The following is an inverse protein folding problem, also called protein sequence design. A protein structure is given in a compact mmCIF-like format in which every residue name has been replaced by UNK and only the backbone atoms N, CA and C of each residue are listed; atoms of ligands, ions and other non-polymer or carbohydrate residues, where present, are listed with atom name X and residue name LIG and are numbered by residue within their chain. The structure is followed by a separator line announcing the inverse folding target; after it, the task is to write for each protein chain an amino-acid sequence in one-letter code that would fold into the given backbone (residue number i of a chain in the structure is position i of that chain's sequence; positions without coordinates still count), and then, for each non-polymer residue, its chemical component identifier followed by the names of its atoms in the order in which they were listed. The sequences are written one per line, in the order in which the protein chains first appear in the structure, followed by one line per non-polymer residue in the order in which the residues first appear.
data_IF_017163575138
#
_entry.id   IF_017163575138
#
_cell.length_a   1.000
_cell.length_b   1.000
_cell.length_c   1.000
_cell.angle_alpha   90.00
_cell.angle_beta   90.00
_cell.angle_gamma   90.00
#
_symmetry.space_group_name_H-M   'P 1'
#
loop_
_entity.id
_entity.type
_entity.pdbx_description
1 polymer ?
#
# COMPACT_ATOMS: atom_id res chain seq x y z
N UNK A 1 2.18 17.63 -2.11
CA UNK A 1 1.73 17.64 -3.17
C UNK A 1 2.65 16.84 -3.72
N UNK A 2 3.78 16.37 -3.72
CA UNK A 2 4.61 15.65 -4.37
C UNK A 2 4.57 13.86 -3.98
N UNK A 3 4.18 14.03 -2.39
CA UNK A 3 4.19 12.58 -1.93
C UNK A 3 2.63 12.00 -2.10
N UNK A 4 1.83 13.51 -2.03
CA UNK A 4 -0.30 13.01 -2.65
C UNK A 4 -0.47 12.90 -4.08
N UNK A 5 0.61 13.44 -5.13
CA UNK A 5 0.97 12.73 -6.40
C UNK A 5 1.46 11.40 -6.68
N UNK A 6 2.48 10.69 -6.20
CA UNK A 6 3.15 9.59 -6.08
C UNK A 6 1.50 8.87 -5.59
N UNK A 7 1.35 9.19 -4.68
CA UNK A 7 0.31 7.80 -3.91
C UNK A 7 -0.75 7.73 -4.77
N UNK A 8 -1.31 8.93 -5.31
CA UNK A 8 -2.73 8.87 -6.08
C UNK A 8 -2.36 8.15 -7.42
N UNK A 9 -1.18 8.36 -7.99
CA UNK A 9 -0.94 7.68 -9.45
C UNK A 9 -0.21 6.16 -9.43
N UNK A 10 -0.32 5.88 -8.19
CA UNK A 10 0.22 4.37 -7.76
C UNK A 10 -1.28 3.62 -7.12
N UNK A 11 -2.28 4.52 -6.55
CA UNK A 11 -3.46 3.75 -6.71
C UNK A 11 -4.60 4.07 -7.61
N UNK A 12 -4.07 4.92 -8.50
CA UNK A 12 -4.56 4.72 -9.76
C UNK A 12 -4.00 3.92 -11.17
N UNK A 13 -2.66 3.38 -10.64
CA UNK A 13 -2.93 2.29 -11.69
C UNK A 13 -2.54 0.78 -11.20
N UNK A 14 -2.66 1.06 -9.77
CA UNK A 14 -3.33 -0.25 -9.25
C UNK A 14 -4.64 -0.82 -9.75
N UNK A 15 -5.60 0.12 -9.08
CA UNK A 15 -7.01 0.88 -9.50
C UNK A 15 -7.39 0.47 -11.03
N UNK A 16 -6.86 0.65 -12.53
CA UNK A 16 -6.56 0.65 -13.90
C UNK A 16 -6.31 -1.29 -13.77
N UNK A 17 -5.13 -1.19 -13.42
CA UNK A 17 -4.35 -2.87 -13.41
C UNK A 17 -5.82 -3.49 -13.06
N UNK A 18 -6.38 -3.45 -11.72
CA UNK A 18 -7.56 -4.73 -10.67
C UNK A 18 -8.74 -4.74 -12.27
N UNK A 19 -8.67 -3.19 -13.17
CA UNK A 19 -9.91 -3.19 -13.47
C UNK A 19 -9.33 -3.93 -15.04
N UNK A 20 -8.24 -4.16 -15.55
CA UNK A 20 -7.98 -4.89 -16.74
C UNK A 20 -7.87 -6.54 -16.36
N UNK A 21 -7.42 -7.07 -15.30
CA UNK A 21 -7.41 -7.83 -14.90
C UNK A 21 -8.79 -8.67 -14.75
N UNK A 22 -9.97 -8.15 -14.25
CA UNK A 22 -10.57 -8.54 -13.76
C UNK A 22 -11.99 -8.78 -15.26
N UNK A 23 -11.37 -7.77 -16.24
CA UNK A 23 -11.52 -7.42 -18.21
C UNK A 23 -10.92 -8.86 -19.05
N UNK A 24 -9.87 -9.24 -18.36
CA UNK A 24 -9.41 -10.51 -18.63
C UNK A 24 -9.50 -11.99 -18.69
N UNK A 25 -10.36 -11.67 -17.07
CA UNK A 25 -10.42 -13.10 -16.44
C UNK A 25 -12.66 -12.85 -17.23
N UNK A 26 -13.09 -12.00 -17.31
CA UNK A 26 -14.25 -11.73 -17.62
C UNK A 26 -14.24 -11.57 -19.30
N UNK A 27 -13.02 -12.18 -19.88
CA UNK A 27 -12.96 -13.18 -21.16
C UNK A 27 -13.57 -13.63 -21.78
N UNK A 28 -14.34 -14.38 -21.17
CA UNK A 28 -15.36 -15.59 -21.80
C UNK A 28 -16.85 -15.57 -21.30
N UNK A 29 -17.33 -14.03 -21.02
CA UNK A 29 -18.94 -14.51 -21.08
C UNK A 29 -19.23 -13.09 -21.54
N UNK A 30 -20.17 -12.77 -22.90
CA UNK A 30 -20.66 -11.34 -23.24
C UNK A 30 -21.58 -11.03 -22.96
N UNK A 31 -21.12 -9.62 -22.37
CA UNK A 31 -22.62 -8.35 -22.17
C UNK A 31 -22.34 -7.77 -20.73
N UNK A 32 -21.54 -6.06 -21.15
CA UNK A 32 -22.05 -5.63 -20.41
C UNK A 32 -23.21 -4.31 -20.39
N UNK A 33 -23.79 -4.44 -18.98
CA UNK A 33 -24.27 -3.01 -18.50
C UNK A 33 -23.84 -2.29 -17.57
N UNK A 34 -23.29 -1.11 -17.64
CA UNK A 34 -22.68 0.01 -16.33
C UNK A 34 -24.00 0.30 -16.00
N UNK A 35 -24.33 -0.02 -14.57
CA UNK A 35 -25.54 0.33 -13.59
C UNK A 35 -24.87 2.19 -13.05
N UNK A 36 -25.46 3.14 -13.50
CA UNK A 36 -25.47 4.71 -13.03
C UNK A 36 -25.87 4.35 -11.05
N UNK A 37 -24.88 5.13 -10.65
CA UNK A 37 -24.88 6.44 -9.31
C UNK A 37 -26.24 5.67 -8.98
N UNK A 38 -26.49 5.34 -7.59
CA UNK A 38 -27.68 5.23 -6.93
C UNK A 38 -27.17 5.00 -5.58
N UNK A 39 -27.81 6.15 -4.69
CA UNK A 39 -28.03 6.57 -3.31
C UNK A 39 -28.47 5.41 -2.62
N UNK A 40 -27.75 4.55 -1.52
CA UNK A 40 -28.40 3.72 -0.84
C UNK A 40 -28.94 4.65 0.64
N UNK A 41 -30.40 4.65 0.66
CA UNK A 41 -30.92 5.06 1.94
C UNK A 41 -30.78 3.68 2.88
N UNK A 42 -30.78 4.10 4.24
CA UNK A 42 -30.64 3.70 4.92
C UNK A 42 -32.23 3.38 5.87
N UNK A 43 -32.51 1.72 5.46
CA UNK A 43 -34.18 1.87 6.01
C UNK A 43 -33.35 0.71 7.77
N UNK A 44 -33.87 1.34 8.75
CA UNK A 44 -34.03 0.84 10.07
C UNK A 44 -35.41 -0.38 10.02
N UNK A 45 -35.37 -1.47 10.49
CA UNK A 45 -36.52 -2.47 10.28
C UNK A 45 -35.94 -3.18 12.32
N UNK A 46 -36.80 -1.83 13.55
CA UNK A 46 -36.93 -2.40 14.28
C UNK A 46 -38.02 -3.89 14.33
N UNK A 47 -37.81 -4.63 14.98
CA UNK A 47 -38.95 -5.83 15.53
C UNK A 47 -38.95 -5.81 16.94
N UNK A 48 -40.15 -5.63 17.69
CA UNK A 48 -40.39 -5.91 18.75
C UNK A 48 -41.30 -6.85 19.00
N UNK A 49 -41.27 -8.13 19.62
CA UNK A 49 -41.89 -8.72 20.17
C UNK A 49 -42.15 -9.54 21.52
N UNK A 50 -43.31 -10.16 21.80
CA UNK A 50 -43.41 -10.08 23.39
C UNK A 50 -43.31 -11.37 23.41
N UNK A 51 -42.98 -12.03 25.11
CA UNK A 51 -43.32 -12.87 25.90
C UNK A 51 -44.00 -14.11 25.63
N UNK A 52 -42.72 -15.51 26.08
CA UNK A 52 -42.77 -16.59 27.01
C UNK A 52 -44.07 -18.03 26.76
N UNK A 53 -43.98 -19.27 26.93
CA UNK A 53 -42.56 -20.28 27.62
C UNK A 53 -42.57 -21.14 27.07
N UNK A 54 -41.90 -22.28 27.52
CA UNK A 54 -41.51 -23.64 27.97
C UNK A 54 -40.26 -24.77 27.08
N UNK A 55 -39.20 -24.76 28.21
CA UNK A 55 -38.83 -26.11 28.82
C UNK A 55 -38.15 -27.06 27.39
N UNK A 56 -36.71 -27.16 27.15
CA UNK A 56 -35.96 -28.16 27.84
C UNK A 56 -34.99 -28.14 27.26
N UNK A 57 -33.61 -28.87 28.21
CA UNK A 57 -32.54 -28.99 28.13
C UNK A 57 -30.95 -28.86 26.63
N UNK A 58 -30.70 -28.10 26.29
CA UNK A 58 -28.92 -28.25 25.61
C UNK A 58 -28.08 -27.25 26.25
N UNK A 59 -27.01 -28.29 25.88
CA UNK A 59 -25.52 -28.62 26.66
C UNK A 59 -25.59 -26.61 26.49
N UNK A 60 -24.99 -25.93 27.14
CA UNK A 60 -24.42 -24.49 26.90
C UNK A 60 -23.02 -24.73 26.08
N UNK A 61 -23.41 -24.76 24.63
CA UNK A 61 -22.41 -23.77 23.88
C UNK A 61 -21.98 -22.57 24.47
N UNK A 62 -21.19 -22.40 25.00
CA UNK A 62 -20.53 -20.68 25.42
C UNK A 62 -20.54 -20.14 23.73
N UNK A 63 -21.00 -19.73 23.25
CA UNK A 63 -21.24 -18.64 22.64
C UNK A 63 -20.08 -17.52 22.97
N UNK A 64 -19.00 -17.34 22.82
CA UNK A 64 -18.48 -16.91 22.53
C UNK A 64 -18.53 -15.57 21.79
N UNK A 65 -18.80 -14.55 22.07
CA UNK A 65 -19.25 -13.49 21.10
C UNK A 65 -18.31 -13.39 20.28
N UNK A 66 -18.29 -13.43 19.30
CA UNK A 66 -16.75 -12.89 18.33
C UNK A 66 -15.76 -11.67 18.68
N UNK A 67 -14.90 -11.52 19.06
CA UNK A 67 -14.38 -10.14 19.41
C UNK A 67 -14.13 -9.90 18.12
N UNK A 68 -13.74 -8.81 17.81
CA UNK A 68 -13.91 -8.46 16.69
C UNK A 68 -12.69 -8.43 15.55
N UNK A 69 -13.10 -8.54 14.74
CA UNK A 69 -12.23 -9.69 14.13
C UNK A 69 -10.58 -9.12 13.57
N UNK A 70 -9.94 -9.44 14.31
CA UNK A 70 -8.50 -8.45 14.06
C UNK A 70 -8.10 -8.98 13.05
N UNK A 71 -7.24 -8.28 11.70
CA UNK A 71 -6.96 -8.66 10.67
C UNK A 71 -4.97 -8.56 11.04
N UNK A 72 -4.71 -9.88 10.41
CA UNK A 72 -3.27 -10.25 10.62
C UNK A 72 -2.58 -10.08 9.10
N UNK A 73 -1.70 -9.16 9.24
CA UNK A 73 -0.47 -8.40 8.10
C UNK A 73 0.79 -9.22 8.40
N UNK A 74 1.42 -9.67 7.09
CA UNK A 74 2.75 -10.43 7.68
C UNK A 74 3.87 -8.87 6.46
N UNK A 75 4.93 -8.42 7.17
CA UNK A 75 5.58 -7.33 6.03
C UNK A 75 6.37 -8.28 5.18
N UNK A 76 6.65 -8.09 4.40
CA UNK A 76 7.67 -8.59 2.95
C UNK A 76 8.97 -7.65 3.66
N UNK A 77 10.05 -8.68 2.93
CA UNK A 77 11.11 -7.77 2.80
C UNK A 77 11.45 -6.41 2.77
N UNK A 78 12.30 -5.34 3.67
CA UNK A 78 12.01 -4.39 3.47
C UNK A 78 13.25 -4.11 1.68
N UNK A 79 13.84 -5.30 0.92
CA UNK A 79 14.68 -5.11 -0.03
C UNK A 79 13.67 -5.96 -1.24
N UNK A 80 12.22 -6.06 -0.78
CA UNK A 80 11.86 -7.12 -1.67
C UNK A 80 11.69 -6.94 -2.99
N UNK A 81 12.07 -4.97 -3.73
CA UNK A 81 12.33 -4.58 -4.82
C UNK A 81 13.72 -3.55 -4.94
N UNK A 82 14.47 -4.52 -5.60
CA UNK A 82 15.86 -3.76 -5.85
C UNK A 82 15.84 -2.68 -6.56
N UNK A 83 17.28 -1.78 -6.15
CA UNK A 83 17.15 -0.63 -6.83
C UNK A 83 17.45 -0.35 -8.22
N UNK A 84 17.27 -1.49 -8.92
CA UNK A 84 17.52 -1.74 -10.45
C UNK A 84 15.44 -2.01 -10.56
N UNK A 85 14.56 -1.92 -10.01
CA UNK A 85 13.36 -2.13 -9.84
C UNK A 85 12.50 -3.44 -10.11
N UNK A 86 13.59 -4.51 -9.82
CA UNK A 86 13.19 -5.61 -9.75
C UNK A 86 13.03 -6.27 -8.72
N UNK A 87 12.56 -7.35 -9.02
CA UNK A 87 11.75 -8.61 -7.28
C UNK A 87 13.24 -8.94 -7.11
N UNK A 88 13.97 -8.80 -5.57
CA UNK A 88 14.67 -9.62 -5.27
C UNK A 88 14.39 -11.24 -4.69
N UNK A 89 15.02 -11.93 -4.74
CA UNK A 89 14.26 -13.57 -4.57
C UNK A 89 13.10 -14.14 -4.50
N UNK A 90 12.56 -13.55 -6.01
CA UNK A 90 11.34 -13.90 -6.27
C UNK A 90 10.54 -15.13 -5.91
N UNK A 91 11.47 -16.05 -6.09
CA UNK A 91 10.96 -17.80 -6.02
C UNK A 91 10.84 -17.69 -4.87
N UNK A 92 11.56 -17.56 -3.72
CA UNK A 92 11.36 -17.64 -1.99
C UNK A 92 10.41 -16.66 -1.67
N UNK A 93 10.20 -15.34 -2.19
CA UNK A 93 8.84 -14.44 -1.92
C UNK A 93 8.05 -15.43 -2.38
N UNK A 94 7.61 -15.98 -3.65
CA UNK A 94 6.62 -16.38 -3.82
C UNK A 94 6.16 -17.91 -3.22
N UNK A 95 7.43 -18.50 -2.48
CA UNK A 95 6.62 -19.53 -1.97
C UNK A 95 6.73 -18.98 -0.11
N UNK A 96 7.23 -18.56 0.46
CA UNK A 96 6.77 -17.47 1.49
C UNK A 96 4.97 -17.27 1.69
N UNK A 97 4.42 -16.42 0.35
CA UNK A 97 3.29 -15.88 0.28
C UNK A 97 2.30 -16.85 0.33
N UNK A 98 3.13 -18.18 -0.39
CA UNK A 98 2.02 -19.32 -0.61
C UNK A 98 1.60 -20.15 1.24
N UNK A 99 3.27 -20.26 1.43
CA UNK A 99 3.09 -20.51 3.45
C UNK A 99 2.09 -19.55 4.19
N UNK A 100 1.89 -18.16 3.78
CA UNK A 100 1.44 -17.37 4.46
C UNK A 100 -0.29 -17.38 3.87
N UNK A 101 -0.47 -17.74 2.68
CA UNK A 101 -1.60 -17.90 2.52
C UNK A 101 -2.46 -19.54 3.29
N UNK A 102 -1.77 -20.14 3.45
CA UNK A 102 -1.92 -21.61 3.95
C UNK A 102 -1.90 -21.57 5.53
N UNK A 103 -1.31 -20.46 6.38
CA UNK A 103 -1.73 -20.18 7.24
C UNK A 103 -3.12 -19.42 7.68
N UNK A 104 -3.85 -19.02 6.87
CA UNK A 104 -4.63 -18.13 6.99
C UNK A 104 -4.36 -16.47 7.53
N UNK A 105 -3.41 -16.06 7.38
CA UNK A 105 -3.17 -14.44 7.09
C UNK A 105 -3.96 -14.14 6.34
N UNK A 106 -4.43 -12.46 6.39
CA UNK A 106 -5.81 -12.07 6.00
C UNK A 106 -4.94 -11.50 4.41
N UNK A 107 -3.32 -10.53 4.86
CA UNK A 107 -2.90 -10.16 3.93
C UNK A 107 -0.86 -9.77 4.49
N UNK A 108 -0.69 -9.10 3.05
CA UNK A 108 0.79 -8.84 3.55
C UNK A 108 1.21 -7.49 3.05
N UNK A 109 1.99 -6.91 3.79
CA UNK A 109 2.57 -5.20 3.91
C UNK A 109 3.88 -5.19 2.67
N UNK A 110 3.85 -4.22 1.75
CA UNK A 110 4.72 -3.83 1.11
C UNK A 110 5.46 -2.55 1.25
N UNK A 111 6.82 -2.22 1.49
CA UNK A 111 7.04 -0.85 1.33
C UNK A 111 7.84 -1.00 0.01
N UNK A 112 6.99 0.41 -0.30
CA UNK A 112 7.41 0.96 -1.70
C UNK A 112 8.03 2.58 -1.46
N UNK A 113 9.65 1.93 -1.86
CA UNK A 113 10.39 2.90 -1.71
C UNK A 113 10.52 4.44 -2.94
N UNK A 114 10.50 5.67 -2.41
CA UNK A 114 10.66 6.83 -3.31
C UNK A 114 11.94 6.99 -3.97
N UNK A 115 12.77 6.84 -3.22
CA UNK A 115 13.84 6.35 -4.24
C UNK A 115 14.33 5.41 -5.38
N UNK A 116 13.03 4.20 -5.14
CA UNK A 116 13.10 2.99 -6.20
C UNK A 116 12.17 3.69 -7.33
N UNK A 117 11.16 4.22 -6.81
CA UNK A 117 9.80 4.31 -7.60
C UNK A 117 10.25 5.63 -8.21
N UNK A 118 11.03 6.61 -7.93
CA UNK A 118 11.29 7.90 -9.21
C UNK A 118 12.41 8.41 -9.15
N UNK A 119 13.48 7.43 -9.37
CA UNK A 119 14.94 7.13 -9.09
C UNK A 119 15.60 8.47 -10.08
N UNK A 120 15.06 7.88 -11.25
CA UNK A 120 15.67 9.35 -12.32
C UNK A 120 15.21 10.77 -12.32
N UNK A 121 14.27 10.95 -12.37
CA UNK A 121 13.82 12.66 -11.93
C UNK A 121 12.40 12.59 -11.68
N UNK A 122 12.42 13.94 -11.32
CA UNK A 122 10.93 14.02 -10.94
C UNK A 122 9.76 14.20 -11.65
N UNK A 123 8.82 13.31 -11.42
CA UNK A 123 7.74 12.58 -11.93
C UNK A 123 7.81 11.71 -12.81
N UNK A 124 8.77 10.94 -12.75
CA UNK A 124 9.78 10.00 -13.67
C UNK A 124 8.95 8.70 -13.00
N UNK A 125 8.47 8.33 -13.17
CA UNK A 125 8.01 6.81 -11.64
C UNK A 125 8.53 5.69 -12.71
N UNK A 126 8.96 4.85 -11.90
CA UNK A 126 9.02 3.01 -12.42
C UNK A 126 8.30 2.44 -11.86
N UNK A 127 6.98 1.40 -11.91
CA UNK A 127 6.69 0.80 -10.88
C UNK A 127 6.53 -0.73 -11.28
N UNK A 128 7.36 -1.04 -11.93
CA UNK A 128 7.67 -2.24 -13.04
C UNK A 128 8.07 -3.36 -11.76
N UNK A 129 8.50 -3.09 -10.54
CA UNK A 129 8.84 -4.05 -9.81
C UNK A 129 7.88 -4.67 -8.71
N UNK A 130 7.24 -3.28 -8.12
CA UNK A 130 6.42 -3.07 -7.38
C UNK A 130 4.54 -3.95 -8.02
N UNK A 131 4.95 -3.64 -9.16
CA UNK A 131 3.23 -3.96 -9.57
C UNK A 131 3.60 -6.00 -10.39
N UNK A 132 4.77 -5.73 -10.23
CA UNK A 132 5.02 -7.85 -10.39
C UNK A 132 4.72 -8.27 -8.98
N UNK A 133 5.35 -7.48 -7.93
CA UNK A 133 5.04 -8.34 -6.45
C UNK A 133 3.16 -7.99 -5.87
N UNK A 134 2.46 -7.11 -6.91
CA UNK A 134 1.10 -6.95 -6.72
C UNK A 134 1.06 -8.32 -7.00
N UNK A 135 0.88 -8.12 -7.85
CA UNK A 135 0.91 -9.78 -9.40
C UNK A 135 0.72 -10.61 -8.86
N UNK A 136 2.00 -11.03 -7.86
CA UNK A 136 1.94 -12.46 -7.01
C UNK A 136 1.49 -12.26 -5.64
N UNK A 137 0.83 -11.30 -5.13
CA UNK A 137 0.22 -11.36 -3.70
C UNK A 137 -1.39 -11.57 -4.62
N UNK A 138 -2.03 -10.95 -5.35
CA UNK A 138 -3.39 -10.80 -5.88
C UNK A 138 -3.66 -12.29 -6.39
N UNK A 139 -2.48 -12.89 -7.17
CA UNK A 139 -2.71 -14.29 -7.69
C UNK A 139 -3.09 -15.29 -6.52
N UNK A 140 -2.86 -14.22 -5.19
CA UNK A 140 -2.86 -15.92 -4.11
C UNK A 140 -4.03 -15.51 -3.13
N UNK A 141 -4.79 -14.20 -3.74
CA UNK A 141 -6.45 -13.86 -2.98
C UNK A 141 -5.80 -13.23 -1.43
N UNK A 142 -4.48 -12.88 -1.12
CA UNK A 142 -3.81 -12.18 -0.35
C UNK A 142 -4.15 -10.46 -0.14
N UNK A 143 -4.89 -10.15 1.09
CA UNK A 143 -5.05 -8.11 1.17
C UNK A 143 -3.60 -7.62 0.72
N UNK A 144 -3.37 -6.86 0.32
CA UNK A 144 -2.32 -5.75 0.34
C UNK A 144 -2.45 -4.38 1.19
N UNK A 145 -1.13 -4.27 1.80
CA UNK A 145 -1.27 -2.96 2.57
C UNK A 145 0.48 -2.62 1.66
N UNK A 146 0.57 -1.00 1.87
CA UNK A 146 1.44 -0.59 0.94
C UNK A 146 2.06 0.71 2.32
N UNK A 147 3.11 0.19 2.48
CA UNK A 147 4.10 1.32 3.31
C UNK A 147 5.02 2.20 2.00
N UNK A 148 4.71 3.85 2.32
CA UNK A 148 5.59 4.64 1.32
C UNK A 148 6.58 4.98 1.97
N UNK A 149 7.72 5.09 2.00
CA UNK A 149 8.82 4.75 2.11
C UNK A 149 9.23 6.22 1.55
N UNK A 150 8.92 7.34 2.08
CA UNK A 150 9.73 8.94 1.86
C UNK A 150 10.84 9.05 2.21
N UNK A 151 11.92 8.31 2.30
CA UNK A 151 13.06 8.10 3.31
C UNK A 151 14.18 7.21 2.64
N UNK A 152 15.09 7.79 3.06
CA UNK A 152 16.54 6.38 2.95
C UNK A 152 16.33 5.70 3.43
N UNK A 153 17.21 4.52 3.11
CA UNK A 153 17.55 3.68 4.52
C UNK A 153 19.02 3.04 4.23
N UNK A 154 20.12 3.10 5.07
CA UNK A 154 21.09 2.39 5.13
C UNK A 154 20.81 0.86 4.97
N UNK A 155 20.05 0.38 5.69
CA UNK A 155 19.57 -0.99 5.53
C UNK A 155 17.99 -1.60 5.07
N UNK A 156 17.94 -1.62 4.16
CA UNK A 156 18.63 -2.24 2.69
C UNK A 156 19.06 -0.69 2.58
N UNK A 157 20.30 -0.65 1.77
CA UNK A 157 20.90 0.50 1.23
C UNK A 157 19.97 1.13 -0.31
N UNK A 158 18.53 2.13 0.39
CA UNK A 158 17.83 2.63 -0.35
C UNK A 158 18.25 4.16 -0.50
N UNK A 159 18.85 4.96 -1.40
CA UNK A 159 18.85 6.45 -1.29
C UNK A 159 17.67 7.00 -1.39
N UNK A 160 17.64 8.49 -1.24
CA UNK A 160 16.68 9.32 -1.71
C UNK A 160 16.56 9.26 -3.25
N UNK A 161 15.57 9.68 -3.87
CA UNK A 161 16.01 9.75 -5.36
C UNK A 161 17.14 11.03 -6.18
N UNK A 162 17.84 10.81 -6.99
CA UNK A 162 19.21 11.35 -6.96
C UNK A 162 19.03 12.69 -7.31
N UNK A 163 18.16 12.91 -7.87
CA UNK A 163 17.75 14.53 -8.22
C UNK A 163 17.14 14.92 -6.94
N UNK A 164 16.74 14.80 -5.71
CA UNK A 164 16.60 15.08 -4.24
C UNK A 164 17.86 15.17 -3.96
N UNK A 165 18.64 14.97 -4.04
CA UNK A 165 20.17 15.04 -3.35
C UNK A 165 21.03 15.91 -3.94
N UNK A 166 20.74 15.98 -5.70
CA UNK A 166 20.95 17.44 -6.01
C UNK A 166 20.82 18.67 -5.64
N UNK A 167 19.67 18.70 -5.72
CA UNK A 167 18.87 20.09 -5.24
C UNK A 167 19.08 20.22 -3.45
N UNK A 168 19.67 19.14 -3.06
CA UNK A 168 19.77 19.23 -1.49
C UNK A 168 21.65 19.57 -1.47
N UNK A 169 22.13 19.35 -2.47
CA UNK A 169 23.86 20.20 -2.40
C UNK A 169 23.78 21.66 -2.76
N UNK A 170 22.15 21.96 -3.73
CA UNK A 170 22.66 23.63 -3.83
C UNK A 170 21.37 24.34 -2.89
N UNK A 171 20.45 23.88 -2.46
CA UNK A 171 19.51 23.97 -1.02
C UNK A 171 19.59 22.98 -0.15
N UNK A 172 20.54 23.42 1.15
CA UNK A 172 20.84 22.22 2.18
C UNK A 172 19.54 22.56 3.09
N UNK A 173 18.64 23.54 3.29
CA UNK A 173 17.51 24.15 3.90
C UNK A 173 16.67 22.39 3.44
N UNK A 174 16.69 22.13 2.46
CA UNK A 174 15.60 21.06 2.50
C UNK A 174 15.52 19.58 3.38
N UNK A 175 16.68 19.68 4.07
CA UNK A 175 16.66 18.43 5.12
C UNK A 175 16.51 18.91 6.44
N UNK A 176 16.15 18.14 7.00
CA UNK A 176 16.44 18.52 8.99
C UNK A 176 17.55 18.67 8.87
N UNK A 177 18.17 19.71 10.01
CA UNK A 177 19.28 20.19 10.68
C UNK A 177 18.96 20.68 12.23
N UNK A 178 20.19 19.64 12.79
CA UNK A 178 19.99 20.16 14.26
C UNK A 178 20.10 21.06 14.96
N UNK A 179 20.38 21.21 15.94
CA UNK A 179 21.05 22.15 16.38
C UNK A 179 22.44 23.16 16.44
N UNK A 180 23.20 21.89 16.30
CA UNK A 180 24.39 22.32 15.73
C UNK A 180 24.75 22.30 14.32
N UNK A 181 23.92 22.40 13.44
CA UNK A 181 23.99 22.80 12.02
C UNK A 181 24.37 21.31 10.66
N UNK A 182 24.11 20.51 11.45
CA UNK A 182 24.21 19.01 11.03
C UNK A 182 23.16 18.91 10.41
N UNK A 183 23.06 18.42 8.74
CA UNK A 183 22.09 17.77 8.23
C UNK A 183 21.57 16.51 8.59
N UNK A 184 20.84 15.70 8.23
CA UNK A 184 19.80 15.00 7.93
C UNK A 184 19.21 14.24 7.07
N UNK A 185 20.18 13.80 5.97
CA UNK A 185 19.66 14.03 4.38
C UNK A 185 18.64 12.77 4.01
N UNK A 186 18.42 11.69 4.56
CA UNK A 186 17.90 10.60 4.81
C UNK A 186 16.38 10.74 4.41
N UNK A 187 16.04 11.88 5.03
CA UNK A 187 14.39 12.60 3.83
C UNK A 187 14.73 14.14 4.70
N UNK A 188 13.61 14.68 3.84
CA UNK A 188 12.62 15.95 3.53
C UNK A 188 12.53 16.27 4.87
N UNK A 189 12.42 17.56 5.20
CA UNK A 189 12.15 18.52 6.63
C UNK A 189 10.43 18.94 6.36
N UNK A 190 9.78 18.76 7.25
CA UNK A 190 8.41 19.30 7.31
C UNK A 190 8.00 20.90 6.55
N UNK A 191 9.59 21.51 7.17
CA UNK A 191 9.57 22.74 6.68
C UNK A 191 9.03 23.34 5.11
N UNK A 192 9.30 22.05 4.03
CA UNK A 192 9.43 22.12 3.05
C UNK A 192 7.95 21.79 1.64
N UNK A 193 6.93 21.20 3.12
CA UNK A 193 6.30 20.64 2.79
C UNK A 193 4.88 21.45 1.75
N UNK A 194 5.19 23.16 1.83
CA UNK A 194 4.16 23.90 1.13
C UNK A 194 5.61 24.84 0.17
N UNK A 195 7.29 24.42 0.25
CA UNK A 195 7.44 25.55 -0.14
C UNK A 195 7.84 24.96 -1.91
N UNK A 196 8.08 25.64 -2.84
CA UNK A 196 8.25 25.39 -4.17
C UNK A 196 9.85 25.14 -4.44
N UNK A 197 10.58 24.20 -3.59
CA UNK A 197 11.72 24.19 -3.26
C UNK A 197 12.52 23.06 -4.28
N UNK A 198 11.22 22.60 -4.80
CA UNK A 198 12.03 21.15 -5.77
C UNK A 198 11.59 21.79 -7.17
N UNK A 199 12.73 22.30 -7.72
CA UNK A 199 12.04 23.30 -8.81
C UNK A 199 10.98 23.54 -9.15
N UNK A 200 10.61 24.26 -8.21
CA UNK A 200 9.38 25.21 -8.09
C UNK A 200 8.48 24.58 -7.66
N UNK A 201 8.58 23.20 -7.76
CA UNK A 201 7.19 22.07 -7.15
C UNK A 201 7.13 21.78 -5.36
N UNK A 202 5.65 22.08 -5.07
CA UNK A 202 5.43 21.17 -4.11
C UNK A 202 5.57 20.21 -3.43
N UNK A 203 6.22 19.56 -2.33
CA UNK A 203 6.35 18.40 -1.49
C UNK A 203 4.89 17.92 -1.59
#
# INVERSE_FOLDING_TARGET
MILGCSFKEFEYYLYVKSCYSKRCNLGKSQNLVCPSRSTLGFSLKTSASANSPAVVSEKASRTTKPIDDVNLYVGLPLDTVSNSNTINHARAIAAGLKALKLLGVDGVELPVWWGIAEKEAMGKYDWTGYLAVVEMVEKLDLKLHISLCFHASAEPQIPLPQWVSQIGESEPSIYFTDRSGKQYKDCLSLGVDNLPVLDGKIT
#
